data_IF_699459698970
#
_entry.id   IF_699459698970
#
_cell.length_a   1.000
_cell.length_b   1.000
_cell.length_c   1.000
_cell.angle_alpha   90.00
_cell.angle_beta   90.00
_cell.angle_gamma   90.00
#
_symmetry.space_group_name_H-M   'P 1'
#
loop_
_entity.id
_entity.type
_entity.pdbx_description
1 polymer ?
#
# COMPACT_ATOMS: atom_id res chain seq x y z
N UNK A 1 0.78 -10.13 41.79
CA UNK A 1 -0.34 -11.28 41.95
C UNK A 1 -0.98 -10.88 40.53
N UNK A 2 -1.15 -11.85 39.67
CA UNK A 2 -2.02 -11.40 38.32
C UNK A 2 -2.57 -12.33 37.77
N UNK A 3 -3.29 -12.24 37.41
CA UNK A 3 -4.94 -12.44 37.05
C UNK A 3 -5.44 -12.70 35.49
N UNK A 4 -5.42 -13.93 35.17
CA UNK A 4 -6.40 -14.35 33.87
C UNK A 4 -7.67 -13.67 34.01
N UNK A 5 -8.52 -13.66 33.13
CA UNK A 5 -9.67 -12.88 32.90
C UNK A 5 -10.70 -13.89 33.96
N UNK A 6 -10.72 -15.07 33.95
CA UNK A 6 -11.29 -16.09 34.54
C UNK A 6 -11.59 -15.95 36.36
N UNK A 7 -10.02 -15.62 36.67
CA UNK A 7 -9.53 -15.21 37.95
C UNK A 7 -9.88 -14.25 38.26
N UNK A 8 -9.67 -13.24 37.90
CA UNK A 8 -10.49 -11.82 38.25
C UNK A 8 -11.69 -11.49 37.98
N UNK A 9 -12.44 -12.33 37.21
CA UNK A 9 -13.96 -12.77 37.57
C UNK A 9 -14.77 -13.00 38.74
N UNK A 10 -13.84 -14.17 39.01
CA UNK A 10 -14.23 -15.31 40.60
C UNK A 10 -14.33 -13.36 41.85
N UNK A 11 -13.11 -13.05 41.77
CA UNK A 11 -12.59 -12.02 42.66
C UNK A 11 -13.87 -10.64 42.67
N UNK A 12 -13.76 -10.39 41.49
CA UNK A 12 -15.14 -9.60 41.34
C UNK A 12 -16.26 -9.80 41.68
N UNK A 13 -16.73 -11.37 41.40
CA UNK A 13 -17.96 -11.92 41.71
C UNK A 13 -17.67 -12.01 43.34
N UNK A 14 -16.55 -12.60 44.03
CA UNK A 14 -16.78 -12.20 45.79
C UNK A 14 -16.54 -11.11 46.18
N UNK A 15 -16.35 -10.22 45.53
CA UNK A 15 -16.62 -8.50 46.38
C UNK A 15 -17.80 -7.87 46.34
N UNK A 16 -18.64 -8.45 45.51
CA UNK A 16 -19.77 -8.26 44.84
C UNK A 16 -20.98 -8.19 46.38
N UNK A 17 -20.67 -8.01 47.03
CA UNK A 17 -21.76 -8.30 48.22
C UNK A 17 -21.72 -6.65 48.95
N UNK A 18 -21.04 -5.81 48.26
CA UNK A 18 -21.00 -4.61 49.04
C UNK A 18 -20.70 -3.59 48.13
N UNK A 19 -19.70 -3.33 46.96
CA UNK A 19 -18.79 -3.00 46.32
C UNK A 19 -19.41 -2.63 44.88
N UNK A 20 -19.35 -1.13 44.47
CA UNK A 20 -20.04 -1.24 43.07
C UNK A 20 -18.71 -1.71 41.96
N UNK A 21 -19.22 -2.43 41.51
CA UNK A 21 -18.07 -3.34 40.06
C UNK A 21 -16.83 -2.20 39.66
N UNK A 22 -17.97 -0.96 39.26
CA UNK A 22 -16.96 -0.17 38.63
C UNK A 22 -15.89 -0.06 39.46
N UNK A 23 -15.51 -0.21 40.94
CA UNK A 23 -14.49 0.55 41.89
C UNK A 23 -13.84 -1.10 41.74
N UNK A 24 -14.14 -2.29 41.90
CA UNK A 24 -14.00 -3.38 41.88
C UNK A 24 -13.13 -4.03 40.71
N UNK A 25 -13.38 -3.54 39.55
CA UNK A 25 -12.77 -3.36 38.02
C UNK A 25 -11.57 -2.57 37.97
N UNK A 26 -11.47 -1.54 38.63
CA UNK A 26 -10.97 -0.30 38.27
C UNK A 26 -9.09 -0.55 39.12
N UNK A 27 -9.84 -1.29 40.53
CA UNK A 27 -8.49 -1.69 41.72
C UNK A 27 -8.00 -3.11 40.60
N UNK A 28 -8.77 -3.96 39.90
CA UNK A 28 -7.87 -5.08 39.29
C UNK A 28 -7.33 -5.07 38.15
N UNK A 29 -7.65 -4.53 37.35
CA UNK A 29 -7.20 -4.13 35.80
C UNK A 29 -5.82 -4.26 35.86
N UNK A 30 -4.80 -3.21 36.62
CA UNK A 30 -3.62 -2.80 36.99
C UNK A 30 -3.16 -4.20 37.17
N UNK A 31 -3.61 -5.19 37.77
CA UNK A 31 -3.28 -6.58 37.77
C UNK A 31 -3.33 -7.35 37.20
N UNK A 32 -3.72 -7.59 35.80
CA UNK A 32 -3.84 -8.13 34.46
C UNK A 32 -3.13 -8.77 34.08
N UNK A 33 -2.98 -9.84 33.85
CA UNK A 33 -1.59 -10.68 33.25
C UNK A 33 -1.10 -10.17 31.67
N UNK A 34 -2.15 -9.50 30.95
CA UNK A 34 -2.08 -9.25 29.81
C UNK A 34 -3.19 -8.69 28.87
N UNK A 35 -3.56 -7.65 28.17
CA UNK A 35 -4.54 -6.77 27.77
C UNK A 35 -5.67 -7.48 27.16
N UNK A 36 -5.15 -9.01 26.64
CA UNK A 36 -6.19 -9.51 26.05
C UNK A 36 -7.36 -9.73 27.46
N UNK A 37 -6.96 -10.54 28.33
CA UNK A 37 -7.29 -10.85 29.19
C UNK A 37 -7.97 -9.74 29.96
N UNK A 38 -7.56 -8.56 29.81
CA UNK A 38 -8.21 -7.06 31.01
C UNK A 38 -9.17 -6.65 29.63
N UNK A 39 -9.45 -6.90 28.40
CA UNK A 39 -10.03 -6.64 27.38
C UNK A 39 -11.71 -7.70 27.70
N UNK A 40 -11.10 -8.84 27.69
CA UNK A 40 -12.57 -9.91 27.67
C UNK A 40 -13.19 -9.66 29.33
N UNK A 41 -12.54 -9.05 30.40
CA UNK A 41 -12.71 -8.40 31.55
C UNK A 41 -14.22 -7.58 31.31
N UNK A 42 -13.54 -6.87 30.76
CA UNK A 42 -13.94 -5.22 30.32
C UNK A 42 -15.50 -5.62 29.77
N UNK A 43 -15.13 -6.52 28.65
CA UNK A 43 -16.67 -6.94 27.70
C UNK A 43 -17.32 -7.52 28.42
N UNK A 44 -16.87 -8.38 29.76
CA UNK A 44 -17.84 -9.31 30.02
C UNK A 44 -18.98 -8.54 31.33
N UNK A 45 -17.96 -7.50 31.98
CA UNK A 45 -18.83 -6.47 32.87
C UNK A 45 -19.53 -5.64 32.94
N UNK A 46 -19.26 -4.63 31.55
CA UNK A 46 -19.50 -3.40 31.40
C UNK A 46 -20.76 -3.71 29.78
N UNK A 47 -21.93 -3.34 30.31
CA UNK A 47 -22.93 -2.91 29.72
C UNK A 47 -23.45 -1.74 28.85
N UNK A 48 -22.71 -0.29 29.50
CA UNK A 48 -22.79 1.28 29.35
C UNK A 48 -21.92 1.68 28.77
N UNK A 49 -21.77 2.36 27.74
CA UNK A 49 -20.84 3.01 26.95
C UNK A 49 -20.19 4.30 27.75
N UNK A 50 -20.44 4.92 28.80
CA UNK A 50 -20.20 5.66 29.67
C UNK A 50 -18.73 4.88 30.63
N UNK A 51 -19.38 4.23 30.89
CA UNK A 51 -18.64 3.63 32.29
C UNK A 51 -17.32 2.94 31.63
N UNK A 52 -17.20 2.41 30.03
CA UNK A 52 -16.29 1.79 29.20
C UNK A 52 -15.25 3.07 28.90
N UNK A 53 -15.13 4.15 29.08
CA UNK A 53 -14.25 5.35 29.17
C UNK A 53 -13.41 5.11 30.24
N UNK A 54 -14.23 5.17 31.50
CA UNK A 54 -13.48 4.86 32.84
C UNK A 54 -12.81 3.91 32.99
N UNK A 55 -12.82 3.05 32.10
CA UNK A 55 -11.81 1.63 32.31
C UNK A 55 -10.71 1.84 31.26
N UNK A 56 -10.84 2.56 29.80
CA UNK A 56 -9.90 2.30 29.05
C UNK A 56 -8.53 2.88 29.59
N UNK A 57 -8.44 4.04 30.65
CA UNK A 57 -7.37 4.77 31.23
C UNK A 57 -6.99 4.12 32.10
N UNK A 58 -7.46 2.85 32.53
CA UNK A 58 -7.32 1.53 33.92
C UNK A 58 -6.10 0.83 32.97
N UNK A 59 -6.92 0.47 31.99
CA UNK A 59 -6.67 -1.11 30.62
C UNK A 59 -5.11 -0.27 30.16
N UNK A 60 -4.75 1.42 30.39
CA UNK A 60 -3.43 1.88 29.57
C UNK A 60 -2.43 1.38 30.88
N UNK A 61 -2.42 1.44 32.14
CA UNK A 61 -1.54 1.10 33.08
C UNK A 61 -1.43 -0.81 32.94
N UNK A 62 -2.25 -1.34 32.11
CA UNK A 62 -1.81 -3.02 31.49
C UNK A 62 -1.16 -3.15 30.18
N UNK A 63 -1.61 -1.85 29.38
CA UNK A 63 -1.25 -2.00 28.24
C UNK A 63 0.65 -1.36 27.74
N UNK A 64 0.63 -0.26 28.85
CA UNK A 64 2.07 0.03 28.82
C UNK A 64 3.20 -0.99 29.86
N UNK A 65 2.38 -1.86 30.26
CA UNK A 65 3.50 -2.81 31.13
C UNK A 65 3.63 -4.27 29.71
N UNK A 66 2.57 -4.41 29.06
CA UNK A 66 3.00 -5.41 27.99
C UNK A 66 3.45 -4.37 26.69
N UNK A 67 4.82 -4.74 26.45
CA UNK A 67 5.85 -4.36 25.37
C UNK A 67 5.07 -4.10 24.07
N UNK A 68 4.21 -4.03 23.97
CA UNK A 68 3.13 -3.86 22.83
C UNK A 68 2.69 -2.80 22.22
N UNK A 69 3.62 -1.43 22.26
CA UNK A 69 2.71 -0.49 21.88
C UNK A 69 2.14 0.14 20.87
N UNK A 70 2.11 -1.07 19.93
CA UNK A 70 1.55 -1.09 18.84
C UNK A 70 0.12 -1.17 19.06
N UNK A 71 -0.32 -2.12 20.31
CA UNK A 71 -2.06 -2.17 20.62
C UNK A 71 -2.65 -1.37 20.66
N UNK A 72 -2.30 -0.11 21.27
CA UNK A 72 -3.19 1.44 21.62
C UNK A 72 -3.01 2.01 20.57
N UNK A 73 -2.82 2.22 19.30
CA UNK A 73 -3.38 2.91 17.99
C UNK A 73 -4.15 2.39 17.11
N UNK A 74 -4.47 1.44 17.15
CA UNK A 74 -5.31 0.82 16.80
C UNK A 74 -6.83 0.32 17.28
N UNK A 75 -6.69 0.04 18.88
CA UNK A 75 -8.15 -0.13 19.56
C UNK A 75 -8.59 1.34 19.67
N UNK A 76 -8.34 2.48 19.62
CA UNK A 76 -8.91 4.01 19.60
C UNK A 76 -9.26 4.67 17.86
N UNK A 77 -10.69 4.13 17.67
CA UNK A 77 -11.09 4.23 16.30
C UNK A 77 -10.90 5.88 16.05
N UNK A 78 -10.18 5.83 15.00
CA UNK A 78 -9.56 6.78 14.64
C UNK A 78 -11.06 8.40 14.13
N UNK A 79 -11.87 7.57 13.95
CA UNK A 79 -13.35 8.75 14.25
C UNK A 79 -13.35 9.59 14.73
N UNK A 80 -13.38 9.04 16.48
CA UNK A 80 -14.12 10.10 17.51
C UNK A 80 -13.08 10.79 18.02
N UNK A 81 -13.77 11.93 18.11
CA UNK A 81 -12.85 13.45 18.86
C UNK A 81 -12.83 13.16 19.92
N UNK A 82 -13.41 12.35 20.64
CA UNK A 82 -12.52 12.02 22.07
C UNK A 82 -11.50 10.96 22.04
N UNK A 83 -11.26 9.94 21.23
CA UNK A 83 -10.46 8.97 20.97
C UNK A 83 -8.92 9.79 20.51
N UNK A 84 -9.26 10.98 19.71
CA UNK A 84 -8.38 12.33 19.11
C UNK A 84 -7.31 12.17 20.51
N UNK A 85 -8.61 12.84 21.17
CA UNK A 85 -7.15 13.72 22.52
C UNK A 85 -6.60 12.37 23.46
N UNK A 86 -7.17 11.31 23.73
CA UNK A 86 -6.61 10.14 24.41
C UNK A 86 -5.38 9.71 23.64
N UNK A 87 -5.40 9.21 22.30
CA UNK A 87 -4.14 9.39 20.97
C UNK A 87 -3.12 9.85 21.22
N UNK A 88 -3.64 11.59 21.05
CA UNK A 88 -2.35 12.92 21.63
C UNK A 88 -1.67 12.78 22.92
N UNK A 89 -2.61 12.00 23.96
CA UNK A 89 -1.98 11.71 25.46
C UNK A 89 -1.07 10.97 25.42
N UNK A 90 -1.47 9.60 24.51
CA UNK A 90 -0.96 7.78 24.47
C UNK A 90 0.77 8.38 23.40
N UNK A 91 0.12 9.24 22.78
CA UNK A 91 1.50 8.98 21.68
C UNK A 91 2.55 10.10 21.72
N UNK A 92 1.89 11.21 22.34
CA UNK A 92 2.89 12.24 22.84
C UNK A 92 3.39 13.03 21.54
N UNK A 93 5.46 12.56 21.55
CA UNK A 93 5.63 13.59 20.96
C UNK A 93 5.11 12.55 18.91
N UNK A 94 5.06 11.53 19.38
CA UNK A 94 4.65 10.68 17.78
C UNK A 94 3.05 11.31 17.01
N UNK A 95 2.52 11.64 18.24
CA UNK A 95 1.07 11.85 17.09
C UNK A 95 0.99 13.06 16.53
N UNK A 96 1.31 13.84 16.84
CA UNK A 96 1.49 15.14 15.69
C UNK A 96 1.89 14.45 14.02
N UNK A 97 3.57 13.89 13.96
CA UNK A 97 4.11 13.73 13.38
C UNK A 97 3.24 12.38 12.09
N UNK A 98 2.50 11.33 13.08
CA UNK A 98 1.90 10.32 12.81
C UNK A 98 0.52 10.51 11.73
N UNK A 99 0.09 11.66 12.34
CA UNK A 99 -1.32 12.13 11.88
C UNK A 99 -1.01 13.50 10.67
N UNK A 100 0.47 13.59 10.34
CA UNK A 100 0.83 13.98 9.22
C UNK A 100 0.86 15.90 10.01
N UNK A 101 -0.15 15.93 11.18
CA UNK A 101 0.64 17.82 12.03
C UNK A 101 1.74 17.91 12.57
N UNK A 102 2.70 17.83 11.63
CA UNK A 102 4.45 18.03 12.15
C UNK A 102 4.75 18.95 12.97
N UNK A 103 4.14 20.38 12.54
CA UNK A 103 4.60 21.63 12.90
C UNK A 103 4.70 21.87 14.33
N UNK A 104 6.00 22.26 15.02
CA UNK A 104 6.10 22.36 16.85
C UNK A 104 7.57 21.69 17.08
N UNK A 105 8.04 22.41 18.02
CA UNK A 105 8.86 22.02 19.30
C UNK A 105 9.18 20.63 20.02
N UNK A 106 10.21 20.23 19.44
CA UNK A 106 10.41 18.61 19.24
C UNK A 106 11.45 18.41 20.68
N UNK A 107 11.35 17.54 22.00
CA UNK A 107 12.48 17.35 22.52
C UNK A 107 12.21 15.87 22.68
N UNK A 108 13.15 14.89 22.04
CA UNK A 108 12.89 13.17 21.64
C UNK A 108 14.37 12.74 22.80
N UNK A 109 13.77 11.64 23.59
CA UNK A 109 14.37 10.96 24.13
C UNK A 109 14.73 9.59 23.27
N UNK A 110 15.88 9.36 22.59
CA UNK A 110 16.05 8.34 21.83
C UNK A 110 15.99 7.02 22.20
N UNK A 111 16.13 6.96 23.93
CA UNK A 111 15.96 5.55 24.54
C UNK A 111 14.51 5.02 24.50
N UNK A 112 13.72 6.36 24.06
CA UNK A 112 12.19 5.82 24.20
C UNK A 112 11.88 5.07 22.95
N UNK A 113 10.94 4.41 22.72
CA UNK A 113 10.45 3.46 21.20
C UNK A 113 9.69 5.05 20.47
N UNK A 114 8.74 5.46 21.14
CA UNK A 114 7.94 6.45 20.46
C UNK A 114 8.60 7.51 19.99
N UNK A 115 9.51 7.96 20.50
CA UNK A 115 10.36 9.37 20.47
C UNK A 115 10.93 9.05 19.03
N UNK A 116 12.00 7.69 19.04
CA UNK A 116 12.14 7.54 17.76
C UNK A 116 11.27 7.62 16.73
N UNK A 117 10.17 6.87 16.55
CA UNK A 117 8.80 6.57 15.83
C UNK A 117 8.70 8.29 15.51
N UNK A 118 8.46 9.30 16.46
CA UNK A 118 8.64 10.78 16.21
C UNK A 118 9.00 11.27 15.27
N UNK A 119 10.86 11.02 15.21
CA UNK A 119 11.95 11.70 14.65
C UNK A 119 11.78 10.79 13.46
N UNK A 120 11.77 9.39 13.06
CA UNK A 120 11.90 8.76 12.06
C UNK A 120 10.52 9.55 11.12
N UNK A 121 9.46 9.90 11.68
CA UNK A 121 8.18 10.47 11.19
C UNK A 121 8.70 11.74 10.48
N UNK A 122 8.94 12.26 11.28
CA UNK A 122 9.25 14.35 11.19
C UNK A 122 10.45 14.06 10.01
N UNK A 123 11.66 13.14 10.23
CA UNK A 123 12.67 13.00 9.16
C UNK A 123 12.32 12.72 7.45
N UNK A 124 10.84 11.94 7.62
CA UNK A 124 10.31 11.83 5.98
C UNK A 124 9.47 12.64 5.63
N UNK A 125 8.49 13.09 6.63
CA UNK A 125 7.86 14.64 6.16
C UNK A 125 8.86 15.90 5.85
N UNK A 126 10.01 15.68 6.73
CA UNK A 126 10.93 16.97 6.03
C UNK A 126 11.79 16.59 4.56
N UNK A 127 11.75 15.75 4.63
CA UNK A 127 12.66 14.58 3.28
C UNK A 127 11.52 14.98 1.96
N UNK A 128 10.21 14.72 2.25
CA UNK A 128 9.13 14.54 1.29
C UNK A 128 8.72 16.28 0.78
N UNK A 129 8.72 16.97 1.76
CA UNK A 129 8.64 18.82 1.83
C UNK A 129 9.56 19.05 0.86
N UNK A 130 11.10 18.76 1.56
CA UNK A 130 12.44 19.22 0.56
C UNK A 130 12.35 18.96 -0.67
N UNK A 131 11.92 17.69 -1.19
CA UNK A 131 11.79 17.14 -2.17
C UNK A 131 10.73 17.65 -3.50
N UNK A 132 9.10 18.01 -2.68
CA UNK A 132 8.38 19.19 -3.49
C UNK A 132 8.96 19.99 -3.73
N UNK A 133 9.72 20.84 -3.01
CA UNK A 133 9.97 22.52 -3.10
C UNK A 133 10.94 22.65 -4.41
N UNK A 134 12.00 21.51 -3.89
CA UNK A 134 13.20 21.15 -5.34
C UNK A 134 12.01 20.70 -6.37
N UNK A 135 11.16 20.08 -6.33
CA UNK A 135 10.82 19.85 -7.63
C UNK A 135 9.96 20.91 -8.29
N UNK A 136 9.32 21.93 -7.72
CA UNK A 136 8.44 23.17 -8.28
C UNK A 136 9.71 23.88 -8.14
N UNK A 137 10.39 24.10 -8.10
CA UNK A 137 11.81 25.26 -7.88
C UNK A 137 11.74 26.77 -7.35
N UNK A 138 10.94 25.99 -6.00
CA UNK A 138 11.02 26.88 -5.09
C UNK A 138 11.86 27.41 -4.27
N UNK A 139 11.94 28.90 -3.59
CA UNK A 139 13.18 29.86 -2.76
C UNK A 139 12.84 28.56 -1.28
N UNK A 140 14.58 28.46 -1.02
CA UNK A 140 15.17 27.86 0.17
C UNK A 140 15.37 28.50 1.12
N UNK A 141 13.91 28.74 1.87
CA UNK A 141 14.27 29.38 3.40
C UNK A 141 14.71 28.66 4.46
N UNK A 142 15.02 27.44 4.43
CA UNK A 142 15.38 26.82 4.99
C UNK A 142 16.61 27.22 6.39
N UNK A 143 16.56 26.99 7.66
CA UNK A 143 17.95 27.87 8.47
C UNK A 143 19.92 27.18 8.04
N UNK A 144 19.37 26.24 7.33
CA UNK A 144 21.01 25.62 6.51
C UNK A 144 21.19 25.92 4.77
N UNK A 145 20.09 26.07 4.60
CA UNK A 145 19.62 26.09 2.72
C UNK A 145 19.88 24.79 2.47
N UNK A 146 19.22 24.08 3.21
CA UNK A 146 19.37 22.79 2.72
C UNK A 146 17.85 22.18 2.64
N UNK A 147 16.89 22.86 2.31
CA UNK A 147 15.53 22.95 2.29
C UNK A 147 14.54 21.84 3.32
N UNK A 148 15.91 21.81 4.58
CA UNK A 148 15.01 20.80 5.57
C UNK A 148 14.28 21.53 6.29
N UNK A 149 13.07 20.99 6.48
CA UNK A 149 12.02 21.86 7.93
C UNK A 149 12.78 22.32 9.00
N UNK A 150 13.62 21.32 9.30
CA UNK A 150 14.26 21.70 10.72
C UNK A 150 15.31 22.98 10.77
N UNK A 151 14.78 23.46 12.36
CA UNK A 151 15.18 24.61 12.97
C UNK A 151 15.53 24.08 14.38
N UNK A 152 17.40 25.10 14.06
CA UNK A 152 17.59 24.90 16.00
C UNK A 152 17.80 23.45 16.49
N UNK A 153 18.74 22.42 15.57
CA UNK A 153 18.84 20.79 15.74
C UNK A 153 19.70 20.61 16.88
N UNK A 154 19.42 19.98 17.83
CA UNK A 154 21.03 19.32 19.01
C UNK A 154 20.30 18.02 19.27
N UNK A 155 21.97 17.65 19.25
CA UNK A 155 21.95 16.12 20.12
C UNK A 155 22.87 15.98 21.09
N UNK A 156 22.22 15.59 22.19
CA UNK A 156 22.56 15.80 23.48
C UNK A 156 23.06 17.24 23.77
N UNK A 157 22.36 18.20 23.53
CA UNK A 157 23.05 19.58 23.82
C UNK A 157 24.18 20.25 22.98
N UNK A 158 24.66 19.47 21.73
CA UNK A 158 25.35 19.66 20.75
C UNK A 158 24.66 19.83 19.58
N UNK A 159 25.04 21.03 18.93
CA UNK A 159 24.54 21.50 17.44
C UNK A 159 24.46 20.51 16.55
N UNK A 160 23.60 20.01 15.52
CA UNK A 160 23.50 19.11 14.79
C UNK A 160 22.47 20.07 12.93
N UNK A 161 23.67 19.31 12.03
CA UNK A 161 22.80 19.32 10.60
C UNK A 161 21.87 17.68 10.51
N UNK A 162 20.56 18.11 10.87
CA UNK A 162 20.05 17.26 10.16
C UNK A 162 19.68 17.39 8.23
N UNK A 163 20.30 16.40 7.87
CA UNK A 163 20.89 16.45 6.43
C UNK A 163 19.30 15.24 5.61
N UNK A 164 19.60 15.18 4.26
CA UNK A 164 19.20 14.70 2.93
C UNK A 164 19.87 13.32 3.43
N UNK A 165 18.76 11.71 3.88
CA UNK A 165 19.19 10.49 3.54
C UNK A 165 18.99 10.70 1.24
N UNK A 166 19.93 10.54 0.87
CA UNK A 166 19.65 9.99 -0.33
C UNK A 166 18.63 9.31 -0.41
N UNK A 167 17.22 9.56 -1.69
CA UNK A 167 16.24 9.55 -2.07
C UNK A 167 16.79 8.05 -3.08
N UNK A 168 17.19 7.17 -2.36
CA UNK A 168 17.77 5.82 -3.50
C UNK A 168 17.12 4.55 -2.89
N UNK A 169 16.71 3.73 -3.75
CA UNK A 169 16.54 2.49 -3.33
C UNK A 169 17.62 1.64 -2.11
N UNK A 170 16.88 1.12 -1.14
CA UNK A 170 18.13 0.21 -0.13
C UNK A 170 18.87 -0.45 -1.26
N UNK A 171 20.53 -0.36 -0.87
CA UNK A 171 21.34 -1.17 -1.60
C UNK A 171 21.34 -2.39 -1.25
N UNK A 172 21.58 -3.74 -2.24
CA UNK A 172 20.75 -5.29 -2.25
C UNK A 172 21.68 -5.66 -0.72
N UNK A 173 22.70 -5.19 0.03
CA UNK A 173 23.15 -5.58 0.75
C UNK A 173 22.12 -5.09 2.37
N UNK A 174 21.96 -3.92 1.95
CA UNK A 174 20.64 -3.43 3.07
C UNK A 174 19.35 -4.18 3.18
N UNK A 175 19.12 -4.51 1.94
CA UNK A 175 18.11 -5.15 1.73
C UNK A 175 17.51 -6.12 2.25
N UNK A 176 18.81 -7.28 1.96
CA UNK A 176 19.29 -8.35 2.40
C UNK A 176 19.22 -8.61 3.92
N UNK A 177 19.78 -7.69 4.65
CA UNK A 177 19.57 -7.23 5.97
C UNK A 177 18.60 -7.27 6.68
N UNK A 178 17.49 -5.96 5.72
CA UNK A 178 16.14 -5.80 5.81
C UNK A 178 15.12 -7.13 6.29
N UNK A 179 15.50 -8.39 4.97
CA UNK A 179 14.90 -9.59 4.81
C UNK A 179 15.13 -10.44 5.76
N UNK A 180 16.51 -10.37 6.44
CA UNK A 180 16.67 -11.38 7.60
C UNK A 180 16.07 -10.52 8.72
N UNK A 181 15.99 -9.56 9.21
CA UNK A 181 15.27 -8.95 9.91
C UNK A 181 13.70 -8.90 9.93
N UNK A 182 12.98 -8.92 8.94
CA UNK A 182 11.72 -9.64 8.72
C UNK A 182 11.64 -10.76 9.14
N UNK A 183 12.12 -11.70 8.68
CA UNK A 183 12.30 -12.87 9.28
C UNK A 183 12.55 -13.69 10.43
N UNK A 184 13.03 -12.88 11.09
CA UNK A 184 12.49 -13.15 12.33
C UNK A 184 11.76 -12.92 12.92
N UNK A 185 10.60 -11.87 12.61
CA UNK A 185 9.26 -11.61 13.39
C UNK A 185 8.51 -11.77 12.24
N UNK A 186 8.36 -13.12 11.43
CA UNK A 186 7.29 -14.33 10.95
C UNK A 186 7.61 -14.06 9.13
N UNK A 187 8.66 -13.11 8.43
CA UNK A 187 8.35 -13.47 7.08
C UNK A 187 8.87 -14.98 6.78
N UNK A 188 8.12 -15.21 5.49
CA UNK A 188 8.91 -16.28 4.89
C UNK A 188 10.20 -16.07 4.20
N UNK A 189 11.27 -17.36 4.98
CA UNK A 189 12.63 -17.44 3.93
C UNK A 189 12.38 -17.64 2.64
N UNK A 190 11.64 -18.47 2.17
CA UNK A 190 11.59 -18.68 0.65
C UNK A 190 10.53 -18.05 -0.21
N UNK A 191 10.50 -17.43 -1.26
CA UNK A 191 9.60 -17.45 -1.94
C UNK A 191 8.39 -18.28 -2.14
N UNK A 192 7.60 -18.32 -2.08
CA UNK A 192 6.48 -18.86 -2.59
C UNK A 192 5.46 -18.80 -3.69
N UNK A 193 6.27 -17.54 -4.50
CA UNK A 193 5.40 -17.75 -6.17
C UNK A 193 7.02 -17.38 -6.43
N UNK A 194 6.56 -17.06 -8.06
CA UNK A 194 8.58 -16.90 -8.95
C UNK A 194 7.69 -15.21 -8.95
N UNK A 195 8.83 -14.79 -9.35
CA UNK A 195 8.95 -13.20 -9.78
C UNK A 195 8.20 -13.25 -10.60
N UNK A 196 7.21 -12.41 -11.63
CA UNK A 196 6.32 -12.02 -12.98
C UNK A 196 7.22 -12.02 -13.91
N UNK A 197 7.12 -12.70 -15.00
CA UNK A 197 7.99 -12.56 -16.31
C UNK A 197 7.45 -11.92 -16.91
N UNK A 198 6.15 -11.49 -17.07
CA UNK A 198 4.98 -10.94 -17.95
C UNK A 198 4.16 -9.84 -17.26
N UNK A 199 3.74 -9.23 -17.52
CA UNK A 199 2.28 -7.71 -17.49
C UNK A 199 1.31 -8.79 -17.33
N UNK A 200 0.53 -8.08 -16.26
CA UNK A 200 -0.40 -8.48 -15.76
C UNK A 200 -2.06 -7.96 -17.26
N UNK A 201 -2.80 -8.83 -17.72
CA UNK A 201 -4.02 -8.39 -18.72
C UNK A 201 -5.22 -8.31 -17.22
N UNK A 202 -5.56 -7.01 -17.46
CA UNK A 202 -6.87 -7.09 -16.40
C UNK A 202 -7.84 -7.48 -17.04
N UNK A 203 -9.07 -8.41 -16.33
CA UNK A 203 -10.36 -8.82 -16.48
C UNK A 203 -10.94 -7.90 -16.30
N UNK A 204 -12.31 -8.28 -16.65
CA UNK A 204 -13.83 -7.62 -17.03
C UNK A 204 -13.88 -7.88 -15.20
N UNK A 205 -13.83 -9.00 -14.86
CA UNK A 205 -13.86 -8.97 -13.19
C UNK A 205 -13.38 -7.92 -12.07
N UNK A 206 -12.15 -7.93 -12.61
CA UNK A 206 -11.43 -6.35 -12.23
C UNK A 206 -12.36 -5.13 -11.62
N UNK A 207 -13.00 -5.03 -12.85
CA UNK A 207 -13.98 -4.05 -12.97
C UNK A 207 -14.83 -3.69 -12.52
N UNK A 208 -15.94 -5.30 -12.43
CA UNK A 208 -16.93 -5.50 -11.88
C UNK A 208 -17.01 -5.80 -10.39
N UNK A 209 -15.72 -5.79 -9.64
CA UNK A 209 -15.09 -5.63 -8.10
C UNK A 209 -14.62 -4.37 -7.96
N UNK A 210 -14.35 -3.57 -8.17
CA UNK A 210 -14.44 -1.95 -8.23
C UNK A 210 -15.99 -1.42 -8.17
N UNK A 211 -16.59 -1.67 -9.49
CA UNK A 211 -17.47 -1.21 -8.88
C UNK A 211 -19.26 -1.72 -8.03
N UNK A 212 -18.92 -2.60 -7.65
CA UNK A 212 -19.36 -3.45 -6.27
C UNK A 212 -19.04 -1.93 -5.42
N UNK A 213 -17.43 -1.88 -5.06
CA UNK A 213 -16.84 -1.16 -4.15
C UNK A 213 -17.64 0.66 -3.70
N UNK A 214 -17.51 0.83 -5.53
CA UNK A 214 -18.24 2.16 -5.33
C UNK A 214 -19.41 2.57 -5.07
N UNK A 215 -20.34 0.90 -5.37
CA UNK A 215 -21.67 1.11 -5.11
C UNK A 215 -22.14 0.75 -3.81
N UNK A 216 -21.24 0.55 -2.93
CA UNK A 216 -21.33 0.31 -1.07
C UNK A 216 -20.06 -0.15 -0.72
N UNK A 217 -19.54 0.23 -0.04
CA UNK A 217 -18.47 0.56 0.72
C UNK A 217 -18.17 -0.36 1.89
N UNK A 218 -18.90 -1.48 2.37
CA UNK A 218 -19.16 -2.48 2.80
C UNK A 218 -18.16 -3.58 2.72
N UNK A 219 -18.06 -3.72 1.15
CA UNK A 219 -17.11 -4.45 0.08
C UNK A 219 -15.77 -4.08 0.24
N UNK A 220 -15.28 -3.12 1.17
CA UNK A 220 -14.05 -2.73 1.01
C UNK A 220 -13.58 -3.14 2.56
N UNK A 221 -12.57 -4.40 2.27
CA UNK A 221 -12.18 -5.21 2.92
C UNK A 221 -10.72 -4.27 3.79
N UNK A 222 -10.91 -3.24 4.54
CA UNK A 222 -9.83 -2.17 5.35
C UNK A 222 -9.66 -3.07 6.47
N UNK A 223 -8.60 -3.41 6.59
CA UNK A 223 -7.79 -3.98 7.32
C UNK A 223 -8.00 -5.33 8.13
N UNK A 224 -8.80 -6.05 7.07
CA UNK A 224 -9.33 -7.27 7.91
C UNK A 224 -8.59 -8.64 7.88
N UNK A 225 -7.18 -8.41 7.51
CA UNK A 225 -5.90 -9.09 7.43
C UNK A 225 -5.23 -9.04 8.94
N UNK A 226 -5.02 -7.52 9.42
CA UNK A 226 -4.44 -6.90 10.22
C UNK A 226 -4.37 -7.47 11.64
N UNK A 227 -5.45 -8.31 12.34
CA UNK A 227 -5.37 -8.80 13.83
C UNK A 227 -5.23 -10.48 13.58
N UNK A 228 -4.55 -10.84 12.32
CA UNK A 228 -4.71 -12.58 11.80
C UNK A 228 -2.84 -12.21 12.49
N UNK A 229 -3.08 -13.62 13.38
CA UNK A 229 -2.15 -14.51 13.95
C UNK A 229 -2.12 -15.77 13.45
N UNK A 230 -0.85 -16.66 13.70
CA UNK A 230 -0.53 -17.65 12.93
C UNK A 230 0.26 -17.92 14.37
N UNK A 231 0.88 -19.06 14.36
CA UNK A 231 1.97 -20.09 14.87
C UNK A 231 2.95 -20.50 13.73
N UNK A 232 4.25 -20.65 14.43
CA UNK A 232 5.33 -20.57 13.40
C UNK A 232 6.36 -21.09 14.60
N UNK A 233 6.98 -22.01 13.77
CA UNK A 233 8.64 -22.26 14.76
C UNK A 233 9.94 -21.02 13.75
N UNK A 234 10.45 -20.19 14.68
CA UNK A 234 11.04 -19.11 14.53
C UNK A 234 12.35 -19.23 15.25
N UNK A 235 13.42 -19.84 14.59
CA UNK A 235 14.87 -20.13 15.20
C UNK A 235 14.74 -20.86 16.05
N UNK A 236 14.22 -22.49 15.94
CA UNK A 236 14.17 -23.69 16.31
C UNK A 236 13.21 -23.36 17.19
N UNK A 237 12.57 -22.22 18.14
CA UNK A 237 11.48 -21.86 18.91
C UNK A 237 9.45 -21.55 18.23
N UNK A 238 8.66 -22.53 18.84
CA UNK A 238 7.15 -21.90 18.37
C UNK A 238 6.81 -21.03 18.89
N UNK A 239 6.66 -19.90 18.15
CA UNK A 239 6.01 -18.65 18.17
C UNK A 239 4.78 -18.26 17.94
N UNK A 240 4.32 -17.61 18.31
CA UNK A 240 3.28 -16.63 17.49
C UNK A 240 3.85 -14.98 17.07
N UNK A 241 3.34 -15.27 15.39
CA UNK A 241 3.57 -14.75 14.44
C UNK A 241 2.35 -13.82 14.37
N UNK A 242 2.18 -12.32 13.99
CA UNK A 242 0.87 -11.63 13.76
C UNK A 242 1.08 -10.54 12.98
N UNK A 243 0.41 -10.36 11.57
CA UNK A 243 0.83 -9.27 10.64
C UNK A 243 0.82 -7.75 11.58
N UNK A 244 0.19 -7.48 12.41
CA UNK A 244 0.73 -6.59 13.29
C UNK A 244 2.08 -5.76 13.51
N UNK A 245 3.28 -7.26 14.33
CA UNK A 245 4.36 -7.25 14.39
C UNK A 245 4.69 -6.95 12.89
N UNK A 246 4.74 -7.59 11.87
CA UNK A 246 5.40 -7.61 10.25
C UNK A 246 5.24 -6.15 10.39
N UNK A 247 4.10 -5.52 10.35
CA UNK A 247 3.62 -4.56 9.50
C UNK A 247 4.38 -2.82 10.61
N UNK A 248 4.39 -3.30 11.84
CA UNK A 248 5.47 -2.58 12.51
C UNK A 248 6.71 -2.38 12.33
N UNK A 249 7.42 -3.48 12.41
CA UNK A 249 8.91 -3.10 12.21
C UNK A 249 8.84 -3.06 10.14
N UNK A 250 7.89 -3.31 9.18
CA UNK A 250 8.06 -2.63 8.05
C UNK A 250 7.81 -1.01 8.09
N UNK A 251 7.15 -0.97 9.24
CA UNK A 251 6.74 1.41 9.16
C UNK A 251 8.31 1.54 9.78
N UNK A 252 8.74 0.86 11.04
CA UNK A 252 9.83 1.33 11.80
C UNK A 252 11.19 1.22 10.71
N UNK A 253 11.07 0.36 9.66
CA UNK A 253 12.73 0.38 8.79
C UNK A 253 12.28 1.13 7.71
N UNK A 254 10.72 1.46 7.02
CA UNK A 254 10.84 2.15 5.63
C UNK A 254 10.97 3.57 6.19
N UNK A 255 10.90 3.91 7.48
CA UNK A 255 10.19 5.16 7.37
C UNK A 255 11.34 6.07 7.13
N UNK A 256 13.20 6.01 7.48
CA UNK A 256 14.19 5.98 6.77
C UNK A 256 14.90 5.53 5.61
N UNK A 257 14.33 4.81 4.55
CA UNK A 257 14.39 3.85 4.04
C UNK A 257 13.55 3.98 3.07
N UNK A 258 14.16 3.64 1.50
CA UNK A 258 13.21 4.12 0.27
C UNK A 258 13.81 2.51 -0.59
N UNK A 259 12.66 1.80 -1.31
CA UNK A 259 12.85 0.66 -1.79
C UNK A 259 12.39 0.48 -3.17
N UNK A 260 12.85 -0.11 -4.20
CA UNK A 260 12.54 -0.15 -5.21
C UNK A 260 11.64 -0.98 -6.12
N UNK A 261 10.75 -1.13 -6.80
CA UNK A 261 9.51 -2.02 -7.03
C UNK A 261 10.18 -3.44 -7.29
N UNK A 262 11.31 -3.53 -7.78
CA UNK A 262 12.15 -4.78 -7.64
C UNK A 262 12.30 -5.63 -6.18
N UNK A 263 12.56 -4.82 -5.70
CA UNK A 263 12.58 -5.31 -4.47
C UNK A 263 11.46 -5.64 -2.87
N UNK A 264 10.44 -4.93 -3.79
CA UNK A 264 8.57 -4.65 -3.79
C UNK A 264 8.16 -6.16 -3.68
N UNK A 265 8.41 -6.07 -5.18
CA UNK A 265 7.72 -7.60 -5.54
C UNK A 265 8.97 -9.19 -5.29
N UNK A 266 10.16 -8.97 -4.70
CA UNK A 266 10.86 -9.98 -4.26
C UNK A 266 9.94 -9.88 -2.93
N UNK A 267 9.95 -8.80 -1.65
CA UNK A 267 9.31 -8.93 -0.43
C UNK A 267 8.25 -9.54 -0.64
N UNK A 268 7.30 -8.91 -1.20
CA UNK A 268 5.98 -9.72 -1.76
C UNK A 268 5.54 -11.38 -1.86
N UNK A 269 6.72 -11.61 -2.48
CA UNK A 269 7.06 -13.65 -3.03
C UNK A 269 7.39 -13.88 -1.67
N UNK A 270 7.67 -13.13 -0.53
CA UNK A 270 7.93 -14.01 0.72
C UNK A 270 6.72 -13.65 1.94
N UNK A 271 5.74 -12.89 1.50
CA UNK A 271 4.88 -12.55 2.48
C UNK A 271 3.77 -13.80 2.79
N UNK A 272 3.52 -14.05 4.17
CA UNK A 272 3.48 -15.40 4.60
C UNK A 272 1.94 -15.76 3.85
N UNK A 273 1.37 -16.81 3.42
CA UNK A 273 0.25 -17.33 2.86
C UNK A 273 -0.96 -17.21 3.76
N UNK A 274 -0.59 -17.53 4.76
CA UNK A 274 -1.88 -17.38 5.97
C UNK A 274 -1.78 -15.91 6.39
N UNK A 275 -1.27 -14.84 5.68
CA UNK A 275 -1.62 -13.33 5.96
C UNK A 275 -1.77 -12.62 4.79
N UNK A 276 -2.51 -13.94 3.05
CA UNK A 276 -2.53 -13.10 2.32
C UNK A 276 -4.02 -11.65 2.30
N UNK A 277 -4.60 -12.06 3.26
CA UNK A 277 -5.44 -10.74 3.77
C UNK A 277 -4.94 -9.48 3.95
N UNK A 278 -3.76 -9.53 4.46
CA UNK A 278 -3.34 -7.93 4.85
C UNK A 278 -2.23 -7.42 3.94
N UNK A 279 -2.26 -8.39 2.74
CA UNK A 279 -1.05 -8.19 1.66
C UNK A 279 -1.24 -6.64 0.89
N UNK A 280 -2.08 -5.92 0.95
CA UNK A 280 -2.61 -5.12 0.17
C UNK A 280 -2.38 -3.64 1.15
N UNK A 281 -2.18 -4.33 2.58
CA UNK A 281 -2.25 -3.06 3.67
C UNK A 281 -0.80 -2.95 3.30
N UNK A 282 0.53 -3.98 2.98
CA UNK A 282 1.56 -4.10 3.09
C UNK A 282 1.87 -3.44 1.55
N UNK A 283 1.41 -3.39 0.64
CA UNK A 283 1.73 -2.97 -0.52
C UNK A 283 1.52 -1.30 -0.31
N UNK A 284 0.08 -0.85 0.12
CA UNK A 284 -0.15 0.03 0.52
C UNK A 284 1.05 1.24 1.13
N UNK A 285 1.90 0.40 2.14
CA UNK A 285 2.67 0.75 3.19
C UNK A 285 4.44 1.11 2.30
N UNK A 286 4.40 -0.01 1.18
CA UNK A 286 5.35 0.21 0.05
C UNK A 286 5.27 1.25 -0.87
N UNK A 287 4.04 1.95 -1.33
CA UNK A 287 3.55 2.68 -2.52
C UNK A 287 4.60 3.92 -2.27
N UNK A 288 4.56 4.40 -0.67
CA UNK A 288 4.95 5.72 -0.70
C UNK A 288 6.93 5.68 -0.22
N UNK A 289 7.14 4.66 -0.57
CA UNK A 289 8.69 4.28 -0.08
C UNK A 289 9.13 4.09 -1.78
N UNK A 290 8.57 3.75 -2.64
CA UNK A 290 8.89 3.12 -4.30
C UNK A 290 9.36 4.49 -4.94
N UNK A 291 11.00 4.23 -4.86
CA UNK A 291 11.72 5.04 -6.02
C UNK A 291 11.21 4.83 -7.26
N UNK A 292 10.89 4.36 -8.13
CA UNK A 292 10.55 3.56 -9.48
C UNK A 292 9.21 3.48 -9.95
N UNK A 293 8.39 4.49 -9.12
CA UNK A 293 6.92 4.24 -9.54
C UNK A 293 6.51 3.76 -10.97
N UNK A 294 6.97 4.41 -11.92
CA UNK A 294 7.73 3.94 -13.75
C UNK A 294 7.16 2.59 -13.18
N UNK A 295 7.70 1.79 -12.20
CA UNK A 295 7.67 0.61 -12.71
C UNK A 295 6.57 -0.56 -12.01
N UNK A 296 5.47 0.53 -11.62
CA UNK A 296 4.65 -0.30 -10.54
C UNK A 296 3.70 -1.08 -10.74
N UNK A 297 3.36 -1.26 -12.06
CA UNK A 297 2.28 -2.18 -12.70
C UNK A 297 3.17 -3.72 -12.96
N UNK A 298 3.91 -3.79 -12.33
CA UNK A 298 5.01 -4.81 -12.43
C UNK A 298 4.71 -5.92 -11.35
N UNK A 299 3.87 -5.16 -10.21
CA UNK A 299 3.65 -5.96 -8.97
C UNK A 299 2.30 -6.33 -9.02
N UNK A 300 1.13 -5.78 -10.40
CA UNK A 300 0.01 -6.43 -10.89
C UNK A 300 0.01 -7.83 -10.57
N UNK A 301 0.90 -8.36 -11.36
CA UNK A 301 0.41 -9.71 -11.54
C UNK A 301 0.72 -11.00 -10.06
N UNK A 302 1.12 -10.25 -9.67
CA UNK A 302 0.97 -10.90 -7.94
C UNK A 302 -0.18 -11.31 -7.39
N UNK A 303 -1.19 -10.03 -8.13
CA UNK A 303 -2.23 -9.98 -7.03
C UNK A 303 -3.35 -10.66 -7.86
N UNK A 304 -4.74 -10.82 -7.06
CA UNK A 304 -6.11 -11.57 -7.46
C UNK A 304 -6.36 -10.14 -8.31
N UNK A 305 -7.20 -10.58 -8.70
CA UNK A 305 -8.55 -9.61 -9.45
C UNK A 305 -9.27 -8.61 -8.55
N UNK A 306 -9.33 -9.25 -7.11
CA UNK A 306 -9.82 -8.61 -6.02
C UNK A 306 -9.08 -7.81 -5.42
N UNK A 307 -8.22 -7.77 -5.14
CA UNK A 307 -6.93 -7.13 -4.51
C UNK A 307 -6.35 -5.89 -5.81
N UNK A 308 -6.31 -6.16 -6.85
CA UNK A 308 -6.00 -5.20 -8.33
C UNK A 308 -7.10 -4.35 -7.90
N UNK A 309 -8.48 -4.70 -7.79
CA UNK A 309 -9.45 -3.70 -7.90
C UNK A 309 -10.11 -3.40 -6.63
N UNK A 310 -9.10 -3.56 -5.62
CA UNK A 310 -9.05 -2.85 -4.17
C UNK A 310 -8.25 -1.74 -4.12
N UNK A 311 -6.53 -2.32 -4.78
CA UNK A 311 -5.73 -1.00 -4.88
C UNK A 311 -6.13 -0.10 -5.86
N UNK A 312 -6.80 -0.28 -7.10
CA UNK A 312 -7.38 0.43 -7.61
C UNK A 312 -8.59 1.84 -6.96
N UNK A 313 -9.17 1.04 -6.68
CA UNK A 313 -10.35 1.79 -5.83
C UNK A 313 -9.70 2.75 -4.37
N UNK A 314 -8.47 2.27 -3.81
CA UNK A 314 -8.48 2.54 -2.54
C UNK A 314 -7.07 3.88 -2.71
N UNK A 315 -6.12 4.22 -4.05
CA UNK A 315 -5.34 4.21 -4.69
C UNK A 315 -5.32 5.32 -6.10
N UNK A 316 -6.27 5.01 -6.69
CA UNK A 316 -6.85 5.68 -7.74
C UNK A 316 -5.85 5.08 -9.01
N UNK A 317 -6.69 5.83 -10.70
CA UNK A 317 -5.67 5.42 -11.59
C UNK A 317 -4.19 5.96 -12.08
N UNK A 318 -4.45 7.44 -11.70
CA UNK A 318 -3.12 8.06 -11.88
C UNK A 318 -2.05 7.93 -10.90
N UNK A 319 -2.40 6.95 -9.95
CA UNK A 319 -1.37 7.09 -8.94
C UNK A 319 -0.98 5.46 -9.56
N UNK A 320 -1.13 4.54 -9.75
CA UNK A 320 -0.79 3.08 -10.30
C UNK A 320 -0.33 2.80 -11.15
N UNK A 321 -0.80 3.86 -12.27
CA UNK A 321 -0.77 3.49 -13.79
C UNK A 321 0.37 4.06 -14.22
N UNK A 322 0.66 3.98 -15.57
CA UNK A 322 2.04 4.50 -16.04
C UNK A 322 1.82 4.64 -17.77
N UNK A 323 1.75 5.40 -18.27
CA UNK A 323 1.63 5.76 -19.28
C UNK A 323 2.77 5.46 -20.27
N UNK A 324 3.96 4.79 -19.57
CA UNK A 324 4.88 4.21 -20.31
C UNK A 324 4.68 2.84 -20.54
N UNK A 325 3.81 1.94 -19.95
CA UNK A 325 3.00 0.72 -20.08
C UNK A 325 1.96 0.50 -20.48
N UNK A 326 1.17 1.22 -21.15
CA UNK A 326 0.07 1.76 -21.57
C UNK A 326 -1.09 0.28 -21.52
N UNK A 327 -0.43 -1.30 -22.33
CA UNK A 327 -0.64 -2.12 -22.58
C UNK A 327 -1.69 -2.65 -21.92
N UNK A 328 -2.97 -2.34 -21.79
CA UNK A 328 -3.82 -3.27 -20.71
C UNK A 328 -5.08 -3.42 -21.03
N UNK A 329 -5.79 -4.56 -20.78
CA UNK A 329 -7.92 -3.91 -20.59
C UNK A 329 -8.30 -3.00 -19.95
N UNK A 330 -9.14 -2.51 -20.68
CA UNK A 330 -9.12 -0.72 -19.82
C UNK A 330 -11.27 -1.07 -19.73
N UNK A 331 -11.64 -1.02 -18.43
CA UNK A 331 -13.10 -0.47 -18.56
C UNK A 331 -13.20 1.03 -17.62
N UNK A 332 -13.60 2.02 -18.54
CA UNK A 332 -13.31 3.70 -17.95
C UNK A 332 -14.47 4.20 -17.82
N UNK A 333 -15.23 4.74 -16.58
CA UNK A 333 -16.10 5.69 -16.06
C UNK A 333 -15.66 6.97 -16.41
N UNK A 334 -15.98 7.97 -17.68
CA UNK A 334 -15.91 9.30 -17.77
C UNK A 334 -15.82 10.12 -16.64
N UNK A 335 -17.13 9.71 -16.27
CA UNK A 335 -17.65 10.47 -14.87
C UNK A 335 -16.74 10.43 -14.06
N UNK A 336 -15.52 10.21 -13.72
CA UNK A 336 -14.28 9.88 -12.67
C UNK A 336 -13.14 10.40 -13.53
N UNK A 337 -12.91 11.96 -12.77
CA UNK A 337 -11.88 12.37 -13.51
C UNK A 337 -10.92 11.59 -13.19
N UNK A 338 -9.75 10.75 -12.83
CA UNK A 338 -8.96 10.26 -12.71
C UNK A 338 -8.48 9.03 -14.24
N UNK A 339 -10.20 8.31 -14.24
CA UNK A 339 -10.44 7.61 -15.35
C UNK A 339 -10.32 8.38 -16.51
N UNK A 340 -10.62 9.52 -16.87
CA UNK A 340 -11.05 10.15 -17.86
C UNK A 340 -9.41 10.99 -18.35
N UNK A 341 -8.73 11.05 -17.25
CA UNK A 341 -7.82 11.37 -17.74
C UNK A 341 -6.96 11.04 -18.63
N UNK A 342 -6.61 9.42 -18.21
CA UNK A 342 -6.38 8.16 -19.13
C UNK A 342 -7.06 8.08 -19.61
N UNK A 343 -7.77 8.24 -20.26
CA UNK A 343 -8.89 7.84 -21.44
C UNK A 343 -7.95 8.97 -22.33
N UNK A 344 -7.47 10.16 -21.65
CA UNK A 344 -7.01 11.21 -22.89
C UNK A 344 -5.78 11.10 -23.09
N UNK A 345 -5.25 10.60 -22.22
CA UNK A 345 -3.73 9.96 -22.59
C UNK A 345 -3.61 8.88 -23.24
N UNK A 346 -4.54 7.90 -23.21
CA UNK A 346 -4.78 6.92 -24.15
C UNK A 346 -5.30 7.65 -25.53
N UNK A 347 -5.65 8.34 -25.96
CA UNK A 347 -6.32 9.27 -27.32
C UNK A 347 -4.75 9.74 -27.74
N UNK A 348 -4.11 10.46 -27.04
CA UNK A 348 -2.96 11.26 -27.31
C UNK A 348 -1.75 10.03 -27.64
N UNK A 349 -1.76 8.70 -26.88
CA UNK A 349 -0.83 7.80 -27.69
C UNK A 349 -0.96 7.15 -29.16
N UNK A 350 -2.53 6.77 -28.98
CA UNK A 350 -2.96 6.18 -30.38
C UNK A 350 -3.10 7.41 -31.69
N UNK A 351 -2.72 8.62 -31.20
CA UNK A 351 -2.71 9.26 -32.44
C UNK A 351 -1.26 9.68 -32.74
N UNK A 352 -0.18 9.42 -31.23
CA UNK A 352 0.98 9.80 -31.82
C UNK A 352 2.13 8.18 -32.25
N UNK A 353 1.49 7.72 -31.55
CA UNK A 353 2.19 6.14 -31.99
C UNK A 353 1.98 5.65 -33.30
N UNK A 354 2.72 4.96 -34.32
CA UNK A 354 3.07 4.53 -35.31
C UNK A 354 1.79 3.68 -35.85
N UNK A 355 1.22 3.53 -36.65
CA UNK A 355 0.11 2.39 -36.83
C UNK A 355 0.36 1.41 -38.14
N UNK A 356 1.50 0.77 -38.68
CA UNK A 356 1.58 0.06 -39.50
C UNK A 356 0.00 -0.89 -40.35
N UNK A 357 -0.36 -1.87 -39.57
CA UNK A 357 -1.36 -2.66 -39.35
C UNK A 357 -1.96 -2.68 -38.28
N UNK A 358 -3.28 -2.28 -38.39
CA UNK A 358 -4.54 -2.22 -37.66
C UNK A 358 -4.73 -1.35 -36.54
N UNK A 359 -5.01 -1.18 -35.76
CA UNK A 359 -5.13 0.38 -34.35
C UNK A 359 -4.48 0.04 -33.03
N UNK A 360 -4.24 1.13 -31.73
CA UNK A 360 -3.91 0.78 -30.99
C UNK A 360 -4.95 0.54 -30.00
N UNK A 361 -5.76 1.23 -30.52
CA UNK A 361 -7.03 0.53 -29.43
C UNK A 361 -7.55 -0.46 -29.97
N UNK A 362 -8.11 -1.56 -29.52
CA UNK A 362 -8.98 -2.58 -29.99
C UNK A 362 -10.40 -2.90 -29.15
N UNK A 363 -10.69 -3.82 -29.53
CA UNK A 363 -12.32 -4.21 -28.94
C UNK A 363 -12.82 -2.87 -28.53
N UNK A 364 -12.70 -1.58 -29.33
CA UNK A 364 -13.14 -0.27 -28.29
C UNK A 364 -14.76 -0.15 -28.12
N UNK A 365 -15.86 0.08 -27.20
CA UNK A 365 -16.72 0.66 -27.45
C UNK A 365 -16.86 1.77 -26.10
N UNK A 366 -17.94 2.18 -26.14
CA UNK A 366 -18.37 3.39 -25.70
C UNK A 366 -20.01 3.33 -25.36
N UNK A 367 -20.37 3.83 -24.35
CA UNK A 367 -22.16 3.63 -24.09
C UNK A 367 -22.64 4.69 -23.13
N UNK A 368 -23.36 4.63 -22.18
CA UNK A 368 -23.94 5.83 -21.33
C UNK A 368 -23.81 5.23 -20.00
N UNK A 369 -24.08 3.43 -20.06
CA UNK A 369 -23.50 2.21 -19.26
C UNK A 369 -22.76 1.25 -19.52
N UNK A 370 -22.11 1.14 -17.84
CA UNK A 370 -21.73 -0.33 -18.66
C UNK A 370 -22.29 -1.78 -19.01
N UNK A 371 -21.40 -2.43 -19.97
CA UNK A 371 -22.46 -3.15 -20.59
C UNK A 371 -23.58 -3.65 -21.70
N UNK A 372 -24.00 -1.83 -21.92
CA UNK A 372 -25.00 -1.39 -23.06
C UNK A 372 -24.23 -0.51 -23.83
N UNK A 373 -23.19 -0.97 -24.85
CA UNK A 373 -22.36 0.15 -25.74
C UNK A 373 -23.48 0.35 -27.06
N UNK A 374 -22.83 1.56 -27.32
CA UNK A 374 -23.24 2.19 -28.58
C UNK A 374 -23.16 1.08 -29.79
N UNK A 375 -23.87 -0.10 -30.53
CA UNK A 375 -23.14 -0.72 -31.63
C UNK A 375 -22.59 0.04 -32.37
N UNK A 376 -21.65 -0.53 -33.13
CA UNK A 376 -20.71 -0.15 -34.04
C UNK A 376 -19.39 1.11 -33.59
N UNK A 377 -19.51 1.85 -32.60
CA UNK A 377 -19.06 3.16 -31.60
C UNK A 377 -17.56 2.77 -32.40
N UNK A 378 -16.91 3.83 -32.95
CA UNK A 378 -15.38 4.09 -32.45
C UNK A 378 -14.45 5.04 -32.22
N UNK A 379 -13.75 5.78 -32.12
CA UNK A 379 -13.41 6.85 -31.21
C UNK A 379 -13.79 7.96 -32.15
N UNK A 380 -14.24 8.95 -31.58
CA UNK A 380 -14.71 9.78 -32.40
C UNK A 380 -13.57 11.32 -32.69
N UNK A 381 -13.24 11.63 -33.52
CA UNK A 381 -12.38 12.54 -34.00
C UNK A 381 -12.51 14.30 -33.49
N UNK A 382 -14.06 14.26 -32.96
CA UNK A 382 -14.64 15.20 -32.32
C UNK A 382 -13.95 15.48 -30.92
N UNK A 383 -14.18 14.44 -30.36
CA UNK A 383 -13.45 13.93 -28.66
C UNK A 383 -11.85 14.60 -28.87
N UNK A 384 -10.97 14.90 -30.14
CA UNK A 384 -9.83 15.67 -29.82
C UNK A 384 -10.04 17.25 -29.91
N UNK A 385 -10.86 17.71 -29.70
CA UNK A 385 -11.81 19.19 -29.57
C UNK A 385 -10.85 19.79 -28.61
N UNK A 386 -10.95 20.83 -28.07
CA UNK A 386 -10.23 21.25 -26.87
C UNK A 386 -11.77 21.44 -26.17
N UNK A 387 -12.20 21.07 -24.85
CA UNK A 387 -13.36 20.70 -24.57
C UNK A 387 -15.00 19.94 -24.87
N UNK A 388 -14.02 19.29 -25.67
CA UNK A 388 -15.11 18.52 -26.37
C UNK A 388 -14.99 17.02 -26.07
N UNK A 389 -14.15 16.54 -24.80
CA UNK A 389 -14.14 14.84 -24.41
C UNK A 389 -14.96 15.33 -23.42
N UNK A 390 -15.55 13.76 -23.66
CA UNK A 390 -16.78 13.85 -22.68
C UNK A 390 -16.33 13.62 -20.88
N UNK A 391 -17.59 13.61 -20.57
CA UNK A 391 -17.38 14.31 -19.01
C UNK A 391 -18.23 12.42 -18.45
N UNK A 392 -19.37 12.08 -19.06
CA UNK A 392 -20.05 10.81 -18.86
C UNK A 392 -19.41 10.00 -19.64
N UNK A 393 -20.25 8.37 -19.55
CA UNK A 393 -20.13 7.72 -20.18
C UNK A 393 -19.20 6.74 -19.87
N UNK A 394 -19.06 5.39 -19.98
CA UNK A 394 -18.52 4.06 -20.38
C UNK A 394 -17.62 4.17 -21.36
N UNK A 395 -16.13 3.93 -21.21
CA UNK A 395 -15.17 3.49 -22.48
C UNK A 395 -14.52 1.80 -22.06
N UNK A 396 -15.10 0.97 -22.89
CA UNK A 396 -13.73 0.19 -23.22
C UNK A 396 -13.27 -0.30 -23.82
N UNK A 397 -11.73 -0.99 -23.89
CA UNK A 397 -10.86 -0.89 -25.07
C UNK A 397 -9.32 -1.72 -24.52
N UNK A 398 -9.03 -2.60 -25.12
CA UNK A 398 -7.49 -3.27 -25.02
C UNK A 398 -7.19 -2.02 -25.76
N UNK A 399 -5.51 -1.69 -25.16
CA UNK A 399 -4.93 -1.25 -25.49
C UNK A 399 -3.89 -1.62 -25.94
N UNK A 400 -3.04 -1.80 -27.48
CA UNK A 400 -2.04 -2.39 -27.71
C UNK A 400 -0.77 -1.55 -28.28
N UNK A 401 0.26 -2.20 -28.05
CA UNK A 401 1.79 -1.14 -28.31
C UNK A 401 2.90 -2.32 -28.55
N UNK A 402 2.68 -3.09 -29.53
CA UNK A 402 3.56 -4.23 -30.53
C UNK A 402 4.08 -3.79 -31.67
N UNK A 403 5.64 -3.40 -31.16
CA UNK A 403 6.38 -3.36 -32.70
C UNK A 403 5.87 -4.60 -34.05
N UNK A 404 5.82 -5.27 -32.87
CA UNK A 404 5.73 -6.56 -34.26
C UNK A 404 4.51 -6.92 -35.23
N UNK A 405 3.20 -5.63 -34.98
CA UNK A 405 2.05 -5.10 -35.85
C UNK A 405 2.38 -3.91 -36.29
N UNK A 406 3.54 -2.64 -35.96
CA UNK A 406 3.95 -2.09 -36.56
C UNK A 406 3.54 -0.99 -35.77
N UNK A 407 2.78 -1.24 -34.45
CA UNK A 407 2.28 -0.20 -33.50
C UNK A 407 3.16 -0.09 -32.11
N UNK A 408 4.52 0.19 -32.75
CA UNK A 408 5.54 0.11 -31.57
C UNK A 408 5.54 1.18 -30.45
N UNK A 409 5.72 1.63 -29.46
CA UNK A 409 5.84 2.54 -28.76
C UNK A 409 6.44 3.91 -28.82
N UNK A 410 5.97 5.15 -29.00
CA UNK A 410 6.57 6.55 -29.45
C UNK A 410 7.43 6.83 -27.76
N UNK A 411 8.30 6.34 -27.46
CA UNK A 411 8.99 6.94 -26.41
C UNK A 411 9.16 8.18 -25.51
N UNK A 412 9.20 9.15 -26.34
CA UNK A 412 9.45 10.60 -26.32
C UNK A 412 8.12 11.23 -25.78
N UNK A 413 6.70 10.70 -26.03
CA UNK A 413 5.57 11.44 -26.23
C UNK A 413 5.24 10.30 -25.00
N UNK A 414 5.47 8.88 -24.30
CA UNK A 414 4.96 8.54 -23.40
C UNK A 414 5.59 8.85 -22.16
N UNK A 415 7.04 9.52 -22.12
CA UNK A 415 7.75 10.68 -21.25
C UNK A 415 7.41 11.95 -21.16
N UNK A 416 6.37 12.74 -22.07
CA UNK A 416 6.09 13.56 -21.94
C UNK A 416 4.77 13.39 -21.26
N UNK A 417 4.13 12.55 -21.30
CA UNK A 417 2.91 11.95 -20.97
C UNK A 417 2.57 11.81 -19.48
N UNK A 418 3.80 11.43 -18.77
CA UNK A 418 4.10 11.34 -17.59
C UNK A 418 3.93 12.31 -16.48
N UNK A 419 4.00 13.78 -17.10
CA UNK A 419 3.41 15.12 -16.00
C UNK A 419 1.94 15.13 -15.44
N UNK A 420 1.05 13.95 -16.22
CA UNK A 420 -0.27 13.78 -15.69
C UNK A 420 -0.37 12.53 -14.61
N UNK A 421 0.29 12.10 -14.59
CA UNK A 421 0.42 10.30 -13.25
C UNK A 421 1.44 10.93 -12.47
N UNK A 422 1.45 9.53 -11.42
CA UNK A 422 2.67 9.60 -10.41
C UNK A 422 3.77 9.23 -10.47
N UNK A 423 3.48 8.26 -11.89
CA UNK A 423 4.78 7.77 -12.50
C UNK A 423 5.74 8.82 -13.21
N UNK A 424 6.27 9.51 -12.42
CA UNK A 424 7.05 10.20 -13.18
C UNK A 424 8.53 8.91 -14.10
N UNK A 425 9.18 10.00 -15.39
CA UNK A 425 9.79 8.99 -16.51
C UNK A 425 10.90 8.58 -15.40
N UNK A 426 11.32 7.54 -16.08
CA UNK A 426 13.23 7.25 -15.64
C UNK A 426 13.84 7.90 -15.66
N UNK A 427 15.19 7.97 -15.13
CA UNK A 427 16.15 9.14 -15.84
C UNK A 427 17.09 8.69 -16.55
N UNK A 428 17.37 9.37 -17.15
CA UNK A 428 18.07 9.22 -18.55
C UNK A 428 18.72 8.32 -18.85
N UNK A 429 19.88 8.18 -17.52
CA UNK A 429 20.62 7.00 -17.48
C UNK A 429 20.02 5.59 -17.22
N UNK A 430 18.62 5.49 -16.97
CA UNK A 430 18.22 4.16 -16.69
C UNK A 430 17.03 3.72 -17.66
N UNK A 431 17.15 4.82 -19.31
CA UNK A 431 15.61 4.62 -19.61
C UNK A 431 15.94 3.57 -20.58
N UNK A 432 17.36 3.25 -21.46
CA UNK A 432 17.67 2.09 -22.06
C UNK A 432 16.90 0.70 -21.54
N UNK A 433 17.84 0.71 -19.95
CA UNK A 433 17.48 -0.23 -19.20
C UNK A 433 15.93 -0.92 -19.11
N UNK A 434 15.16 0.30 -19.34
CA UNK A 434 13.63 0.06 -18.62
C UNK A 434 13.20 0.00 -20.15
N UNK A 435 13.49 0.15 -20.98
CA UNK A 435 12.56 0.40 -22.43
C UNK A 435 12.96 -1.19 -22.82
N UNK A 436 14.44 -1.85 -22.79
CA UNK A 436 14.21 -3.18 -22.94
C UNK A 436 14.03 -4.48 -21.83
N UNK A 437 13.93 -3.69 -20.31
CA UNK A 437 13.24 -4.79 -19.74
C UNK A 437 11.39 -5.19 -19.72
N UNK A 438 11.01 -3.44 -20.01
CA UNK A 438 9.76 -3.87 -20.49
C UNK A 438 9.48 -4.29 -21.92
N UNK A 439 10.19 -4.42 -22.86
CA UNK A 439 10.09 -5.07 -24.24
C UNK A 439 9.82 -6.72 -23.75
N UNK A 440 10.52 -7.17 -23.04
CA UNK A 440 11.22 -8.37 -22.75
C UNK A 440 9.67 -8.64 -21.89
N UNK A 441 9.12 -8.15 -21.28
CA UNK A 441 8.14 -8.60 -20.13
C UNK A 441 6.65 -8.63 -21.60
N UNK A 442 6.38 -7.35 -22.28
CA UNK A 442 5.39 -7.27 -22.70
C UNK A 442 5.51 -8.20 -23.78
N UNK A 443 6.40 -8.97 -24.58
CA UNK A 443 6.38 -9.87 -25.51
C UNK A 443 6.22 -11.33 -24.48
N UNK A 444 6.46 -11.44 -23.29
CA UNK A 444 5.76 -12.42 -22.84
C UNK A 444 4.56 -12.96 -22.36
N UNK A 445 4.02 -11.52 -22.13
CA UNK A 445 2.80 -11.47 -22.16
C UNK A 445 2.02 -11.65 -23.21
N UNK A 446 2.59 -11.48 -24.36
CA UNK A 446 1.95 -11.62 -26.23
C UNK A 446 1.99 -13.23 -25.79
N UNK A 447 2.61 -13.71 -25.78
CA UNK A 447 3.09 -15.48 -25.77
C UNK A 447 2.39 -16.34 -25.18
N UNK A 448 2.26 -15.85 -23.92
CA UNK A 448 0.98 -15.99 -22.63
C UNK A 448 -0.40 -15.94 -23.21
N UNK A 449 -0.28 -15.33 -23.77
CA UNK A 449 -2.10 -14.95 -24.20
C UNK A 449 -2.07 -15.92 -25.95
N UNK A 450 -1.05 -16.63 -26.80
CA UNK A 450 -0.91 -17.04 -27.91
C UNK A 450 -1.32 -18.81 -27.30
N UNK A 451 -2.88 -19.15 -27.60
CA UNK A 451 -2.29 -20.59 -27.66
C UNK A 451 -1.59 -21.58 -27.86
N UNK A 452 -0.92 -21.97 -27.20
CA UNK A 452 -0.24 -23.26 -27.44
C UNK A 452 -0.40 -24.08 -28.48
N UNK A 453 0.32 -24.31 -29.78
CA UNK A 453 0.09 -25.50 -30.27
C UNK A 453 -0.37 -26.66 -29.93
N UNK A 454 -1.39 -26.82 -30.25
CA UNK A 454 -1.69 -28.48 -29.57
C UNK A 454 -0.46 -29.37 -30.53
N UNK A 455 0.50 -30.05 -29.31
CA UNK A 455 1.31 -30.97 -30.13
C UNK A 455 0.51 -32.20 -30.57
N UNK A 456 0.17 -32.47 -31.36
CA UNK A 456 -0.56 -33.20 -32.14
C UNK A 456 0.66 -35.07 -31.62
N UNK A 457 -0.29 -35.55 -30.70
CA UNK A 457 1.06 -36.81 -30.36
C UNK A 457 0.33 -37.75 -31.74
N UNK A 458 1.47 -37.63 -32.30
CA UNK A 458 1.42 -38.54 -33.81
C UNK A 458 1.29 -40.02 -32.66
N UNK A 459 0.36 -40.74 -32.87
CA UNK A 459 -0.40 -41.49 -33.12
C UNK A 459 0.60 -42.72 -33.87
N UNK A 460 1.44 -43.12 -33.20
CA UNK A 460 2.41 -44.17 -33.44
C UNK A 460 2.12 -45.32 -33.89
N UNK A 461 1.50 -46.11 -35.29
CA UNK A 461 0.97 -47.15 -35.51
C UNK A 461 1.67 -48.14 -34.70
N UNK A 462 0.99 -48.82 -34.22
CA UNK A 462 1.19 -50.14 -33.56
C UNK A 462 1.44 -50.88 -34.63
N UNK A 463 2.65 -51.47 -34.25
CA UNK A 463 3.34 -52.72 -34.80
C UNK A 463 3.06 -53.92 -34.53
N UNK A 464 1.40 -54.39 -35.70
CA UNK A 464 1.15 -55.93 -35.29
C UNK A 464 2.46 -56.45 -35.23
N UNK A 465 2.72 -57.65 -34.56
CA UNK A 465 3.35 -58.69 -34.34
C UNK A 465 3.08 -58.97 -33.19
#
# INVERSE_FOLDING_TARGET
MYFKEREAQMIIDSILDGSDVVQAMASILPHMIDASNACQLIECNITDVSQRLRYDGKLFSVLVRDKRAADIVFILNWSDVENNQILQHLLRFSFGPIVGLCTGHYRLEMAEPLDRIAAKKLMEISNKTMLWKKRHDLLDTSQHRNFQCFRNECFNGKPVVLGQADIQPMSTKRFQQFLDKMQTVGLDVNPHCQVPHCYRVLSENVYTQVLKMQKNRQHIHYGAGLAAVSEATLLGEKTTISVRRLIMELHSVLSSRWISVKQTIRFLTMWPRVFQAARLDVILIFFDRITDVYNFQQVLPLLTDDEVAQLLYRVGWLHVWSPLVPDLYYELDLSMYEQREVAKILVQLALNEPVIYGENWQNETYGWNRGDPIPGWQLNQSWLGEGNFPEKGYLTLDYYSGADRGCGPVWHTRMALCKHVLAEPPPPAHLNEFIHHTTILTLNSIRDLTPKPVVAHSIQPKKKQ
#
